data_IF_206275268190
#
_entry.id   IF_206275268190
#
_cell.length_a   1.000
_cell.length_b   1.000
_cell.length_c   1.000
_cell.angle_alpha   90.00
_cell.angle_beta   90.00
_cell.angle_gamma   90.00
#
_symmetry.space_group_name_H-M   'P 1'
#
loop_
_entity.id
_entity.type
_entity.pdbx_description
1 polymer ?
#
# COMPACT_ATOMS: atom_id res chain seq x y z
N UNK A 1 -28.45 -13.28 -6.23
CA UNK A 1 -27.92 -14.84 -7.27
C UNK A 1 -27.32 -14.85 -5.02
N UNK A 2 -26.77 -16.02 -4.38
CA UNK A 2 -26.22 -16.56 -3.71
C UNK A 2 -24.89 -16.46 -3.26
N UNK A 3 -24.15 -15.55 -2.89
CA UNK A 3 -22.69 -15.04 -3.00
C UNK A 3 -22.20 -16.45 -2.41
N UNK A 4 -21.14 -17.71 -3.24
CA UNK A 4 -20.65 -18.09 -3.19
C UNK A 4 -18.86 -18.21 -2.74
N UNK A 5 -18.46 -19.46 -2.09
CA UNK A 5 -16.98 -18.72 -1.59
C UNK A 5 -15.88 -18.09 -2.48
N UNK A 6 -16.10 -18.62 -3.77
CA UNK A 6 -15.28 -18.45 -4.99
C UNK A 6 -15.60 -16.70 -5.47
N UNK A 7 -16.45 -16.14 -5.50
CA UNK A 7 -17.20 -14.97 -5.81
C UNK A 7 -16.31 -13.90 -4.75
N UNK A 8 -17.03 -14.39 -3.26
CA UNK A 8 -15.91 -13.84 -2.18
C UNK A 8 -14.34 -13.30 -2.70
N UNK A 9 -13.88 -15.11 -3.06
CA UNK A 9 -12.36 -14.78 -3.22
C UNK A 9 -11.77 -13.80 -4.45
N UNK A 10 -12.96 -13.52 -5.11
CA UNK A 10 -12.47 -12.66 -6.64
C UNK A 10 -12.74 -11.26 -6.05
N UNK A 11 -13.81 -10.91 -5.10
CA UNK A 11 -14.18 -10.03 -4.66
C UNK A 11 -13.21 -9.37 -3.92
N UNK A 12 -12.79 -10.58 -3.13
CA UNK A 12 -11.50 -10.23 -2.07
C UNK A 12 -10.26 -10.06 -2.86
N UNK A 13 -9.86 -10.11 -3.90
CA UNK A 13 -8.71 -9.87 -4.46
C UNK A 13 -8.62 -8.53 -5.89
N UNK A 14 -9.45 -8.04 -6.09
CA UNK A 14 -10.20 -7.18 -6.90
C UNK A 14 -9.66 -5.85 -5.63
N UNK A 15 -10.41 -6.14 -4.56
CA UNK A 15 -9.69 -5.19 -3.48
C UNK A 15 -8.56 -4.95 -2.62
N UNK A 16 -7.77 -6.12 -2.66
CA UNK A 16 -6.63 -5.90 -1.82
C UNK A 16 -5.84 -5.49 -3.25
N UNK A 17 -6.28 -5.71 -4.73
CA UNK A 17 -5.25 -4.89 -5.72
C UNK A 17 -5.48 -3.84 -6.01
N UNK A 18 -6.65 -3.35 -5.98
CA UNK A 18 -7.42 -2.19 -5.71
C UNK A 18 -6.28 -0.73 -4.59
N UNK A 19 -6.61 -1.97 -3.15
CA UNK A 19 -5.43 -0.93 -1.96
C UNK A 19 -4.30 -0.76 -2.18
N UNK A 20 -3.79 -1.82 -3.08
CA UNK A 20 -2.46 -2.07 -3.19
C UNK A 20 -1.64 -1.08 -4.28
N UNK A 21 -2.47 -0.96 -5.57
CA UNK A 21 -2.35 0.44 -6.38
C UNK A 21 -2.77 1.42 -5.87
N UNK A 22 -3.58 1.51 -5.08
CA UNK A 22 -3.81 3.07 -4.36
C UNK A 22 -2.57 3.40 -3.27
N UNK A 23 -1.79 2.76 -2.88
CA UNK A 23 -0.57 2.71 -1.78
C UNK A 23 0.70 3.10 -2.79
N UNK A 24 0.66 2.23 -3.73
CA UNK A 24 1.67 2.71 -4.55
C UNK A 24 1.40 3.87 -5.50
N UNK A 25 0.34 4.50 -5.89
CA UNK A 25 0.32 5.71 -6.17
C UNK A 25 0.41 6.88 -5.54
N UNK A 26 0.55 7.12 -4.02
CA UNK A 26 0.46 7.27 -2.65
C UNK A 26 1.59 7.75 -2.65
N UNK A 27 2.58 6.69 -2.60
CA UNK A 27 4.08 6.39 -2.11
C UNK A 27 5.13 6.84 -3.57
N UNK A 28 4.12 6.83 -4.57
CA UNK A 28 5.04 7.70 -6.04
C UNK A 28 4.65 8.73 -5.94
N UNK A 29 3.75 9.75 -5.40
CA UNK A 29 3.36 10.95 -4.89
C UNK A 29 4.40 11.20 -3.97
N UNK A 30 4.25 10.79 -2.30
CA UNK A 30 4.69 10.82 -1.24
C UNK A 30 6.77 11.36 -1.74
N UNK A 31 7.15 10.22 -2.48
CA UNK A 31 8.48 10.18 -2.78
C UNK A 31 9.14 11.52 -3.51
N UNK A 32 8.17 11.93 -4.25
CA UNK A 32 8.90 13.11 -4.84
C UNK A 32 8.74 14.58 -4.33
N UNK A 33 8.10 14.42 -2.78
CA UNK A 33 8.21 15.68 -2.31
C UNK A 33 9.27 15.55 -0.58
N UNK A 34 9.36 14.37 -0.58
CA UNK A 34 10.43 14.45 0.43
C UNK A 34 11.71 14.68 0.29
N UNK A 35 12.31 15.66 -0.16
CA UNK A 35 13.15 16.56 -0.13
C UNK A 35 14.51 16.51 1.11
N UNK A 36 13.91 16.75 2.15
CA UNK A 36 14.22 16.89 3.43
C UNK A 36 14.59 15.70 4.22
N UNK A 37 14.46 14.34 3.87
CA UNK A 37 13.99 13.24 4.45
C UNK A 37 14.34 11.89 3.67
N UNK A 38 15.58 12.19 3.59
CA UNK A 38 16.17 11.21 2.23
C UNK A 38 15.98 9.36 2.91
N UNK A 39 16.07 9.42 4.37
CA UNK A 39 16.04 8.28 4.93
C UNK A 39 14.80 7.59 4.71
N UNK A 40 13.85 8.55 4.49
CA UNK A 40 12.08 8.22 4.79
C UNK A 40 12.19 7.86 3.06
N UNK A 41 12.92 8.79 2.20
CA UNK A 41 12.51 8.80 0.56
C UNK A 41 12.88 7.47 0.48
N UNK A 42 14.07 6.67 0.96
CA UNK A 42 14.58 5.39 0.03
C UNK A 42 13.58 4.50 0.74
N UNK A 43 13.29 4.70 2.13
CA UNK A 43 12.33 3.78 2.55
C UNK A 43 11.38 3.43 1.39
N UNK A 44 10.74 4.64 1.70
CA UNK A 44 9.51 4.34 -0.03
C UNK A 44 9.66 3.74 -1.01
N UNK A 45 10.80 4.47 -1.68
CA UNK A 45 11.78 3.70 -3.01
C UNK A 45 11.64 2.09 -2.99
N UNK A 46 12.25 1.46 -1.74
CA UNK A 46 12.40 0.06 -1.96
C UNK A 46 11.05 -0.18 -1.57
N UNK A 47 9.91 0.32 -0.58
CA UNK A 47 8.49 -0.53 -0.43
C UNK A 47 8.05 -0.16 -2.28
N UNK A 48 8.38 0.64 -2.88
CA UNK A 48 7.88 1.12 -4.12
C UNK A 48 7.54 -0.04 -4.76
N UNK A 49 9.16 -0.48 -4.92
CA UNK A 49 9.36 -1.93 -5.42
C UNK A 49 8.89 -3.39 -4.90
N UNK A 50 8.45 -3.26 -3.42
CA UNK A 50 7.93 -4.34 -2.87
C UNK A 50 6.17 -4.51 -3.21
N UNK A 51 5.78 -3.45 -3.03
CA UNK A 51 4.53 -3.20 -3.57
C UNK A 51 4.23 -3.35 -5.43
N UNK A 52 4.96 -3.11 -6.03
CA UNK A 52 4.89 -3.66 -7.18
C UNK A 52 4.74 -5.04 -7.86
N UNK A 53 5.68 -6.13 -7.00
CA UNK A 53 5.67 -7.32 -6.93
C UNK A 53 4.37 -7.81 -6.45
N UNK A 54 4.03 -7.19 -5.36
CA UNK A 54 2.40 -7.41 -4.58
C UNK A 54 1.33 -7.88 -5.84
N UNK A 55 1.60 -6.24 -6.03
CA UNK A 55 0.42 -6.37 -7.12
C UNK A 55 0.61 -7.40 -8.64
N UNK A 56 1.59 -7.70 -9.15
CA UNK A 56 1.45 -8.69 -9.69
C UNK A 56 1.37 -10.18 -9.16
N UNK A 57 1.76 -10.68 -8.22
CA UNK A 57 1.11 -12.07 -7.57
C UNK A 57 -0.44 -11.52 -7.56
N UNK A 58 -1.11 -10.91 -7.32
CA UNK A 58 -2.39 -10.15 -7.38
C UNK A 58 -3.20 -10.68 -8.76
N UNK A 59 -2.28 -9.81 -9.47
CA UNK A 59 -2.70 -9.86 -10.88
C UNK A 59 -2.22 -11.43 -11.52
N UNK A 60 -1.60 -11.92 -11.24
CA UNK A 60 -1.54 -13.94 -11.47
C UNK A 60 -2.76 -14.66 -10.88
N UNK A 61 -3.18 -14.03 -9.88
CA UNK A 61 -3.94 -14.74 -8.71
C UNK A 61 -5.36 -14.77 -9.53
N UNK A 62 -5.96 -13.08 -10.06
CA UNK A 62 -6.94 -12.83 -10.57
C UNK A 62 -7.24 -13.44 -12.06
N UNK A 63 -6.03 -13.65 -12.56
CA UNK A 63 -6.18 -14.08 -14.29
C UNK A 63 -6.57 -15.67 -13.82
N UNK A 64 -5.60 -16.10 -12.66
CA UNK A 64 -5.93 -17.35 -12.31
C UNK A 64 -7.62 -17.78 -12.22
N UNK A 65 -8.14 -16.91 -10.91
CA UNK A 65 -9.30 -16.86 -11.28
C UNK A 65 -10.48 -16.36 -12.32
N UNK A 66 -10.05 -16.35 -13.54
CA UNK A 66 -10.72 -16.40 -14.67
C UNK A 66 -10.71 -14.45 -15.03
N UNK A 67 -10.13 -13.99 -14.17
CA UNK A 67 -10.37 -12.37 -14.44
C UNK A 67 -9.74 -11.75 -15.74
N UNK A 68 -10.30 -11.10 -16.62
CA UNK A 68 -9.86 -10.43 -17.47
C UNK A 68 -8.78 -9.21 -17.65
N UNK A 69 -7.94 -9.06 -18.18
CA UNK A 69 -6.54 -7.82 -18.49
C UNK A 69 -7.44 -6.47 -18.34
N UNK A 70 -8.62 -6.39 -18.87
CA UNK A 70 -9.13 -5.43 -18.76
C UNK A 70 -10.20 -4.92 -17.40
N UNK A 71 -10.63 -5.86 -16.59
CA UNK A 71 -11.64 -6.14 -15.57
C UNK A 71 -10.32 -5.00 -14.77
N UNK A 72 -9.17 -5.94 -14.84
CA UNK A 72 -7.80 -5.51 -14.00
C UNK A 72 -7.68 -4.13 -14.31
N UNK A 73 -7.93 -3.78 -15.26
CA UNK A 73 -7.65 -2.61 -15.92
C UNK A 73 -8.77 -1.38 -15.56
N UNK A 74 -9.75 -1.88 -15.37
CA UNK A 74 -10.96 -1.33 -14.97
C UNK A 74 -10.68 -0.53 -13.12
N UNK A 75 -10.27 -1.43 -13.10
CA UNK A 75 -10.46 -1.36 -11.48
C UNK A 75 -9.01 -0.21 -10.89
N UNK A 76 -8.08 -0.44 -11.66
CA UNK A 76 -6.44 0.17 -11.52
C UNK A 76 -7.22 1.81 -11.81
N UNK A 77 -8.26 1.99 -12.95
CA UNK A 77 -8.52 3.33 -13.16
C UNK A 77 -9.26 3.82 -12.12
N UNK A 78 -10.33 3.46 -11.51
CA UNK A 78 -11.30 3.73 -10.79
C UNK A 78 -10.32 4.17 -9.71
N UNK A 79 -9.41 3.79 -9.24
CA UNK A 79 -8.52 3.92 -8.07
C UNK A 79 -7.86 5.12 -8.43
N UNK A 80 -7.00 5.48 -9.21
CA UNK A 80 -6.75 6.43 -9.93
C UNK A 80 -7.34 7.83 -9.94
N UNK A 81 -8.88 7.37 -10.30
CA UNK A 81 -9.96 8.88 -10.39
C UNK A 81 -9.83 9.41 -8.61
N UNK A 82 -9.90 8.21 -7.77
CA UNK A 82 -10.15 8.20 -6.10
C UNK A 82 -8.83 9.38 -5.46
N UNK A 83 -7.50 8.80 -5.72
CA UNK A 83 -6.25 9.37 -5.55
C UNK A 83 -6.19 10.91 -5.89
N UNK A 84 -6.28 11.17 -7.22
CA UNK A 84 -6.69 12.50 -7.85
C UNK A 84 -7.41 13.83 -7.14
N UNK A 85 -8.34 13.08 -6.31
CA UNK A 85 -9.02 14.22 -5.52
C UNK A 85 -8.62 14.61 -3.94
N UNK A 86 -7.68 14.08 -3.47
CA UNK A 86 -7.16 14.16 -2.29
C UNK A 86 -5.62 14.66 -2.00
N UNK A 87 -5.95 16.40 -1.74
CA UNK A 87 -5.27 17.41 -0.69
C UNK A 87 -3.72 18.03 -1.39
N UNK A 88 -4.15 18.84 -1.44
CA UNK A 88 -2.78 19.90 -1.83
C UNK A 88 -2.37 20.58 -0.40
N UNK A 89 -0.95 20.39 0.14
CA UNK A 89 -0.66 20.97 1.24
C UNK A 89 -1.28 22.12 2.31
N UNK A 90 -2.26 21.47 2.33
CA UNK A 90 -3.24 22.66 3.65
C UNK A 90 -2.23 22.39 4.91
N UNK A 91 -1.72 21.24 5.35
CA UNK A 91 -0.54 21.15 6.87
C UNK A 91 0.40 21.31 7.15
N UNK A 92 0.84 21.95 7.73
CA UNK A 92 2.43 22.23 8.22
C UNK A 92 2.95 21.13 8.97
N UNK A 93 2.21 20.01 9.01
CA UNK A 93 2.46 18.71 9.58
C UNK A 93 2.74 17.31 8.25
N UNK A 94 2.42 18.21 7.01
CA UNK A 94 1.95 16.82 6.12
C UNK A 94 3.35 15.92 6.31
N UNK A 95 4.24 15.53 6.30
CA UNK A 95 5.07 14.89 6.01
C UNK A 95 5.03 13.69 7.47
N UNK A 96 4.44 14.07 9.05
CA UNK A 96 3.96 13.34 9.70
C UNK A 96 3.08 12.81 9.71
N UNK A 97 1.83 13.73 8.84
CA UNK A 97 0.73 12.79 9.18
C UNK A 97 0.97 11.50 7.90
N UNK A 98 1.29 11.73 7.23
CA UNK A 98 1.39 10.84 5.67
C UNK A 98 2.47 9.83 6.42
N UNK A 99 3.72 9.93 7.77
CA UNK A 99 4.46 8.93 7.90
C UNK A 99 3.56 8.18 8.51
N UNK A 100 2.59 8.60 9.86
CA UNK A 100 1.58 7.60 10.73
C UNK A 100 0.69 6.87 9.91
N UNK A 101 0.15 7.74 8.76
CA UNK A 101 -0.66 6.97 7.64
C UNK A 101 -0.26 5.60 7.01
N UNK A 102 1.19 6.12 6.40
CA UNK A 102 2.04 4.40 6.09
C UNK A 102 1.97 3.86 7.15
N UNK A 103 2.39 3.82 8.15
CA UNK A 103 2.69 3.02 9.49
C UNK A 103 1.51 2.53 9.95
N UNK A 104 -0.23 3.10 9.39
CA UNK A 104 -1.08 2.26 10.02
C UNK A 104 -1.40 1.48 8.78
N UNK A 105 -1.22 2.60 7.50
CA UNK A 105 -1.14 1.32 6.38
C UNK A 105 -0.52 -0.38 5.89
N UNK A 106 0.39 -0.39 6.56
CA UNK A 106 1.07 -1.60 6.73
C UNK A 106 -0.06 -2.61 7.54
N UNK A 107 -0.65 -2.32 8.55
CA UNK A 107 -1.34 -3.08 9.19
C UNK A 107 -2.50 -3.20 8.31
N UNK A 108 -3.10 -2.55 7.94
CA UNK A 108 -4.23 -2.47 6.84
C UNK A 108 -4.08 -3.26 5.99
N UNK A 109 -3.06 -3.87 5.44
CA UNK A 109 -2.89 -4.39 3.99
C UNK A 109 -2.35 -5.78 4.75
N UNK A 110 -1.69 -6.04 5.50
CA UNK A 110 -1.58 -7.31 6.65
C UNK A 110 -2.60 -7.71 6.98
N UNK A 111 -3.62 -7.39 7.41
CA UNK A 111 -5.07 -7.65 7.62
C UNK A 111 -5.29 -7.96 6.28
N UNK A 112 -5.94 -7.17 5.24
CA UNK A 112 -6.07 -7.75 4.12
C UNK A 112 -5.39 -8.91 3.64
N UNK A 113 -4.40 -8.85 3.90
CA UNK A 113 -3.67 -10.52 2.78
C UNK A 113 -4.05 -11.47 3.85
N UNK A 114 -4.26 -11.63 4.75
CA UNK A 114 -4.74 -12.26 5.79
C UNK A 114 -6.01 -13.01 6.00
N UNK A 115 -6.96 -11.71 5.40
CA UNK A 115 -8.14 -12.17 4.83
C UNK A 115 -8.36 -13.24 4.03
N UNK A 116 -7.86 -12.14 3.08
CA UNK A 116 -7.31 -12.94 1.60
C UNK A 116 -6.38 -14.50 1.35
N UNK A 117 -6.02 -14.96 2.54
CA UNK A 117 -5.35 -15.97 2.45
C UNK A 117 -6.87 -17.03 3.40
N UNK A 118 -7.65 -16.80 4.05
CA UNK A 118 -8.54 -17.17 4.87
C UNK A 118 -9.49 -17.78 3.50
N UNK A 119 -10.17 -16.57 3.14
CA UNK A 119 -11.22 -16.49 1.80
C UNK A 119 -10.61 -17.56 0.83
N UNK A 120 -9.32 -17.92 0.45
CA UNK A 120 -8.87 -18.41 -0.56
C UNK A 120 -8.96 -19.84 -0.57
N UNK A 121 -8.46 -20.13 1.08
CA UNK A 121 -8.54 -21.14 1.23
C UNK A 121 -9.80 -22.19 1.42
N UNK A 122 -10.77 -21.06 2.26
CA UNK A 122 -12.46 -21.63 2.06
C UNK A 122 -13.01 -21.61 0.96
N UNK A 123 -12.28 -21.03 -0.55
CA UNK A 123 -13.03 -21.29 -1.48
C UNK A 123 -12.08 -22.50 -2.23
N UNK A 124 -11.23 -22.63 -1.41
CA UNK A 124 -10.12 -23.98 -2.44
C UNK A 124 -9.53 -23.36 -3.89
N UNK A 125 -9.28 -22.38 -3.65
CA UNK A 125 -8.46 -21.58 -4.55
C UNK A 125 -7.17 -21.11 -3.58
N UNK A 126 -6.07 -22.48 -3.51
CA UNK A 126 -5.06 -22.56 -2.76
C UNK A 126 -3.62 -22.36 -3.62
N UNK A 127 -3.87 -21.81 -5.20
CA UNK A 127 -2.94 -21.84 -6.04
C UNK A 127 -1.34 -20.57 -5.57
N UNK A 128 -2.08 -19.66 -4.68
CA UNK A 128 -1.20 -18.56 -4.73
C UNK A 128 -1.64 -18.38 -3.05
N UNK A 129 -1.61 -19.25 -2.25
CA UNK A 129 -1.34 -19.30 -1.19
C UNK A 129 0.03 -18.28 -0.28
N UNK A 130 0.76 -19.04 -0.70
CA UNK A 130 2.14 -18.94 -0.93
C UNK A 130 2.81 -17.43 -1.30
N UNK A 131 2.12 -17.19 -2.34
CA UNK A 131 2.35 -15.96 -2.89
C UNK A 131 2.16 -14.60 -1.75
N UNK A 132 1.27 -14.78 -1.32
CA UNK A 132 -0.04 -14.09 -0.38
C UNK A 132 0.93 -14.06 1.25
N UNK A 133 1.39 -15.22 1.45
CA UNK A 133 2.04 -15.57 2.86
C UNK A 133 3.50 -14.07 2.72
N UNK A 134 3.77 -14.40 1.44
CA UNK A 134 5.00 -13.52 1.28
C UNK A 134 5.00 -12.19 1.21
N UNK A 135 3.68 -11.40 0.60
CA UNK A 135 2.70 -10.08 0.88
C UNK A 135 3.37 -9.97 2.35
N UNK A 136 2.41 -10.96 2.82
CA UNK A 136 2.23 -10.58 4.38
C UNK A 136 3.80 -10.06 5.04
N UNK A 137 4.31 -11.28 5.00
CA UNK A 137 5.94 -10.50 5.87
C UNK A 137 6.62 -9.50 4.98
N UNK A 138 6.64 -9.37 3.74
CA UNK A 138 7.13 -7.93 3.19
C UNK A 138 6.32 -7.16 4.31
N UNK A 139 5.01 -6.48 4.12
CA UNK A 139 4.46 -5.90 5.19
C UNK A 139 4.38 -6.02 6.68
N UNK A 140 5.06 -6.97 7.25
CA UNK A 140 5.50 -6.80 8.32
C UNK A 140 6.70 -6.61 8.92
N UNK A 141 7.79 -6.41 7.45
CA UNK A 141 8.79 -5.85 7.28
C UNK A 141 8.84 -4.74 7.22
N UNK A 142 7.72 -4.05 6.36
CA UNK A 142 7.97 -2.67 6.00
C UNK A 142 7.39 -1.98 7.15
N UNK A 143 6.18 -2.38 7.55
CA UNK A 143 5.84 -2.31 9.03
C UNK A 143 6.90 -1.57 10.22
N UNK A 144 8.30 -2.59 10.53
CA UNK A 144 9.01 -2.87 11.00
C UNK A 144 10.21 -1.52 10.63
N UNK A 145 10.06 -1.75 9.53
CA UNK A 145 11.32 -0.52 8.59
C UNK A 145 10.59 0.90 8.96
N UNK A 146 9.20 1.15 9.03
CA UNK A 146 8.29 2.51 9.27
C UNK A 146 8.81 2.75 10.36
N UNK A 147 8.39 2.01 11.67
CA UNK A 147 8.50 2.08 12.98
C UNK A 147 10.05 2.61 13.34
N UNK A 148 11.21 2.30 12.69
CA UNK A 148 12.49 2.21 12.79
C UNK A 148 13.03 3.99 12.38
N UNK A 149 12.15 4.63 11.21
CA UNK A 149 12.52 5.98 10.86
C UNK A 149 11.11 6.80 12.25
N UNK A 150 10.95 6.59 12.57
CA UNK A 150 9.42 7.21 13.19
C UNK A 150 10.40 8.83 14.17
N UNK A 151 11.12 8.28 15.34
CA UNK A 151 11.79 9.47 16.09
C UNK A 151 12.92 9.94 15.14
N UNK A 152 13.89 9.53 14.40
CA UNK A 152 14.09 10.06 13.15
C UNK A 152 13.90 11.17 12.39
N UNK A 153 12.69 11.11 11.81
CA UNK A 153 12.14 11.39 10.86
C UNK A 153 11.09 12.86 11.96
N UNK A 154 10.82 12.57 12.82
CA UNK A 154 10.18 13.29 14.09
C UNK A 154 10.85 14.44 14.25
N UNK A 155 12.39 13.92 14.22
CA UNK A 155 13.30 14.91 15.08
C UNK A 155 13.75 15.97 13.96
N UNK A 156 14.14 15.34 13.01
CA UNK A 156 14.00 15.89 11.62
C UNK A 156 13.28 17.59 11.18
N UNK A 157 11.76 17.30 11.43
CA UNK A 157 10.41 18.13 11.22
C UNK A 157 10.86 18.93 12.42
N UNK A 158 11.15 18.78 13.71
CA UNK A 158 11.02 19.86 14.58
C UNK A 158 12.83 20.98 14.30
N UNK A 159 13.32 20.24 13.69
CA UNK A 159 14.55 21.25 13.37
C UNK A 159 14.28 22.02 12.71
N UNK A 160 13.42 21.28 11.35
CA UNK A 160 13.70 22.13 10.26
C UNK A 160 12.70 23.35 10.63
N UNK A 161 11.41 22.93 11.36
CA UNK A 161 10.24 23.88 12.05
C UNK A 161 10.64 24.82 12.69
N UNK A 162 11.58 24.53 13.52
CA UNK A 162 12.36 25.80 14.65
C UNK A 162 13.42 26.11 13.97
N UNK A 163 13.85 25.89 12.87
CA UNK A 163 14.89 26.86 12.20
C UNK A 163 14.19 28.00 11.29
N UNK A 164 13.18 27.82 11.16
CA UNK A 164 12.43 28.81 9.82
C UNK A 164 12.21 28.11 8.64
N UNK A 165 12.40 26.88 8.75
CA UNK A 165 12.76 26.39 7.49
C UNK A 165 11.82 25.32 6.93
N UNK A 166 11.44 25.03 5.73
CA UNK A 166 10.15 24.45 5.67
C UNK A 166 10.53 22.96 5.49
N UNK A 167 9.33 22.40 6.27
CA UNK A 167 9.89 20.99 6.72
C UNK A 167 8.39 19.84 6.44
N UNK A 168 7.41 20.65 5.42
CA UNK A 168 6.67 20.22 4.25
C UNK A 168 6.76 18.92 3.42
N UNK A 169 8.19 19.25 2.99
CA UNK A 169 9.14 18.79 1.84
C UNK A 169 10.54 18.04 2.10
#
# INVERSE_FOLDING_TARGET
>A
MATDARSIYVTALRNTHAMEQQGLQQMEVQVSRLERYPDYAALLQRHIGTTRQQLARLEQALQSAGESISSIKETVTTVAGTVGATVHGLFQDETLRNLYAGYAYQYEQIGAYRSLITIAETAGETAHISAFQQSVREEEQAAQEVAGIIEPVTRRYVELTTSGDKADR
#
